data_IF_405116664243
#
_entry.id   IF_405116664243
#
_cell.length_a   1.000
_cell.length_b   1.000
_cell.length_c   1.000
_cell.angle_alpha   90.00
_cell.angle_beta   90.00
_cell.angle_gamma   90.00
#
_symmetry.space_group_name_H-M   'P 1'
#
loop_
_entity.id
_entity.type
_entity.pdbx_description
1 polymer ?
#
# COMPACT_ATOMS: atom_id res chain seq x y z
N UNK A 1 -5.33 -50.24 7.41
CA UNK A 1 -4.51 -49.28 7.05
C UNK A 1 -5.08 -48.48 6.15
N UNK A 2 -6.03 -47.18 6.39
CA UNK A 2 -7.26 -47.03 5.37
C UNK A 2 -6.62 -45.18 5.06
N UNK A 3 -6.70 -45.46 3.57
CA UNK A 3 -6.65 -43.98 3.02
C UNK A 3 -7.40 -43.30 2.40
N UNK A 4 -7.15 -42.39 2.81
CA UNK A 4 -8.45 -41.43 2.80
C UNK A 4 -8.17 -40.52 1.64
N UNK A 5 -9.01 -40.81 0.29
CA UNK A 5 -8.69 -40.09 -0.90
C UNK A 5 -9.53 -38.46 -0.20
N UNK A 6 -9.24 -38.14 -0.46
CA UNK A 6 -9.88 -36.78 -0.20
C UNK A 6 -10.34 -35.74 -1.71
N UNK A 7 -11.42 -36.52 -1.84
CA UNK A 7 -12.43 -35.48 -3.72
C UNK A 7 -12.43 -33.98 -3.46
N UNK A 8 -11.99 -33.63 -4.16
CA UNK A 8 -12.27 -32.29 -4.36
C UNK A 8 -13.40 -31.97 -5.75
N UNK A 9 -14.51 -32.23 -5.85
CA UNK A 9 -15.19 -31.92 -6.76
C UNK A 9 -15.23 -30.67 -7.78
N UNK A 10 -14.73 -31.01 -8.77
CA UNK A 10 -15.12 -30.29 -9.78
C UNK A 10 -16.14 -30.86 -10.71
N UNK A 11 -17.34 -29.85 -10.26
CA UNK A 11 -18.45 -30.03 -10.88
C UNK A 11 -18.69 -29.93 -12.59
N UNK A 12 -18.37 -31.03 -13.14
CA UNK A 12 -18.29 -31.28 -14.40
C UNK A 12 -19.67 -30.87 -15.17
N UNK A 13 -19.90 -29.57 -16.01
CA UNK A 13 -20.88 -29.49 -16.77
C UNK A 13 -20.54 -29.87 -18.40
N UNK A 14 -21.28 -30.72 -19.05
CA UNK A 14 -20.65 -31.47 -20.30
C UNK A 14 -21.86 -30.80 -21.24
N UNK A 15 -21.83 -29.64 -21.59
CA UNK A 15 -22.46 -28.90 -23.13
C UNK A 15 -21.53 -29.41 -24.47
N UNK A 16 -21.41 -30.32 -25.44
CA UNK A 16 -20.84 -29.68 -26.53
C UNK A 16 -21.46 -29.19 -27.32
N UNK A 17 -21.36 -27.71 -27.46
CA UNK A 17 -22.20 -27.40 -28.55
C UNK A 17 -20.78 -26.30 -28.89
N UNK A 18 -20.59 -26.12 -30.15
CA UNK A 18 -19.61 -25.33 -30.57
C UNK A 18 -19.63 -24.13 -30.77
N UNK A 19 -19.27 -23.36 -29.48
CA UNK A 19 -19.35 -22.21 -28.96
C UNK A 19 -18.16 -21.02 -30.15
N UNK A 20 -18.13 -20.13 -30.65
CA UNK A 20 -17.46 -19.70 -31.49
C UNK A 20 -16.09 -19.19 -30.43
N UNK A 21 -14.54 -20.10 -31.05
CA UNK A 21 -13.16 -19.78 -30.21
C UNK A 21 -13.35 -18.36 -29.42
N UNK A 22 -14.22 -17.13 -29.73
CA UNK A 22 -13.60 -15.87 -29.34
C UNK A 22 -13.98 -15.62 -27.95
N UNK A 23 -14.44 -16.36 -27.18
CA UNK A 23 -15.63 -15.33 -26.02
C UNK A 23 -15.14 -16.09 -24.49
N UNK A 24 -14.26 -17.27 -24.50
CA UNK A 24 -13.88 -17.84 -23.22
C UNK A 24 -12.75 -16.69 -22.31
N UNK A 25 -13.30 -15.94 -21.25
CA UNK A 25 -12.46 -15.61 -20.32
C UNK A 25 -12.04 -15.95 -19.31
N UNK A 26 -10.87 -17.03 -18.56
CA UNK A 26 -10.73 -17.74 -18.32
C UNK A 26 -9.04 -17.32 -17.27
N UNK A 27 -8.87 -17.83 -15.86
CA UNK A 27 -7.62 -18.11 -15.72
C UNK A 27 -7.23 -19.12 -15.80
N UNK A 28 -5.79 -19.24 -16.44
CA UNK A 28 -4.69 -20.61 -17.12
C UNK A 28 -3.86 -20.33 -16.45
N UNK A 29 -3.06 -21.85 -16.64
CA UNK A 29 -1.72 -21.99 -16.24
C UNK A 29 -0.12 -21.62 -17.25
N UNK A 30 0.26 -20.87 -17.17
CA UNK A 30 1.24 -20.39 -18.59
C UNK A 30 2.29 -21.77 -18.33
N UNK A 31 3.40 -21.72 -18.84
CA UNK A 31 4.49 -22.87 -19.42
C UNK A 31 5.12 -22.94 -18.12
N UNK A 32 5.36 -22.08 -16.98
CA UNK A 32 6.09 -21.95 -15.69
C UNK A 32 5.05 -22.20 -14.55
N UNK A 33 4.23 -22.76 -15.00
CA UNK A 33 2.92 -23.31 -14.20
C UNK A 33 2.39 -21.69 -12.92
N UNK A 34 2.38 -20.76 -13.62
CA UNK A 34 1.96 -19.24 -12.54
C UNK A 34 0.07 -19.49 -13.28
N UNK A 35 -0.30 -18.16 -13.02
CA UNK A 35 -1.74 -18.39 -13.19
C UNK A 35 -1.24 -16.80 -13.85
N UNK A 36 -2.11 -16.85 -15.34
CA UNK A 36 -2.22 -15.97 -16.12
C UNK A 36 -4.12 -15.38 -17.01
N UNK A 37 -4.38 -14.64 -16.48
CA UNK A 37 -5.89 -14.05 -17.02
C UNK A 37 -5.53 -14.43 -18.94
N UNK A 38 -6.15 -14.93 -19.57
CA UNK A 38 -6.53 -15.37 -20.77
C UNK A 38 -7.95 -15.03 -21.06
N UNK A 39 -7.75 -14.38 -22.40
CA UNK A 39 -9.32 -13.54 -22.46
C UNK A 39 -9.55 -13.01 -24.23
N UNK A 40 -10.53 -13.52 -25.18
CA UNK A 40 -10.65 -13.48 -26.48
C UNK A 40 -9.19 -14.08 -26.91
N UNK A 41 -8.64 -15.08 -26.57
CA UNK A 41 -7.33 -15.74 -27.03
C UNK A 41 -5.73 -15.09 -26.82
N UNK A 42 -5.89 -14.01 -25.82
CA UNK A 42 -4.66 -13.42 -25.19
C UNK A 42 -4.20 -13.67 -23.88
N UNK A 43 -2.86 -13.36 -23.80
CA UNK A 43 -2.93 -12.81 -22.45
C UNK A 43 -3.20 -11.82 -21.58
N UNK A 44 -3.36 -11.68 -21.02
CA UNK A 44 -4.09 -9.95 -20.55
C UNK A 44 -2.67 -9.21 -19.35
N UNK A 45 -2.96 -7.59 -19.58
CA UNK A 45 -1.52 -6.88 -19.02
C UNK A 45 -2.34 -5.76 -18.56
N UNK A 46 -1.77 -5.35 -17.54
CA UNK A 46 -2.00 -4.06 -16.81
C UNK A 46 -3.39 -4.37 -15.70
N UNK A 47 -4.20 -3.24 -15.65
CA UNK A 47 -5.39 -3.22 -15.31
C UNK A 47 -6.35 -3.97 -15.61
N UNK A 48 -6.95 -5.03 -14.98
CA UNK A 48 -7.96 -5.53 -15.15
C UNK A 48 -9.23 -6.43 -14.35
N UNK A 49 -10.23 -5.90 -14.90
CA UNK A 49 -11.18 -6.27 -13.73
C UNK A 49 -12.46 -7.81 -14.08
N UNK A 50 -11.77 -8.69 -12.78
CA UNK A 50 -12.37 -9.78 -13.07
C UNK A 50 -12.89 -10.55 -11.75
N UNK A 51 -13.87 -11.39 -11.94
CA UNK A 51 -14.48 -11.63 -11.37
C UNK A 51 -14.78 -11.03 -10.04
N UNK A 52 -15.21 -9.45 -10.45
CA UNK A 52 -15.37 -8.57 -9.45
C UNK A 52 -14.40 -7.99 -8.86
N UNK A 53 -13.14 -8.25 -8.94
CA UNK A 53 -12.17 -7.69 -8.38
C UNK A 53 -11.14 -7.05 -9.24
N UNK A 54 -10.19 -6.01 -9.04
CA UNK A 54 -9.13 -5.39 -9.86
C UNK A 54 -7.95 -6.10 -9.56
N UNK A 55 -6.81 -6.12 -10.61
CA UNK A 55 -6.12 -6.94 -10.63
C UNK A 55 -4.98 -6.01 -11.36
N UNK A 56 -3.91 -6.21 -11.46
CA UNK A 56 -2.97 -5.85 -11.82
C UNK A 56 -1.64 -7.10 -12.60
N UNK A 57 -1.88 -7.11 -13.89
CA UNK A 57 -1.34 -8.47 -14.46
C UNK A 57 0.22 -7.59 -15.23
N UNK A 58 1.30 -8.02 -14.67
CA UNK A 58 2.68 -7.90 -14.83
C UNK A 58 2.73 -7.49 -16.36
N UNK A 59 3.55 -7.80 -17.06
CA UNK A 59 4.64 -7.66 -18.30
C UNK A 59 4.40 -9.30 -18.90
N UNK A 60 4.35 -9.95 -17.95
CA UNK A 60 4.23 -11.43 -18.40
C UNK A 60 2.96 -12.52 -17.99
N UNK A 61 2.12 -11.50 -17.64
CA UNK A 61 0.54 -11.73 -17.61
C UNK A 61 0.39 -12.17 -16.14
N UNK A 62 1.36 -12.15 -15.35
CA UNK A 62 0.77 -12.56 -13.90
C UNK A 62 0.25 -11.70 -13.25
N UNK A 63 -0.58 -11.92 -12.09
CA UNK A 63 -1.07 -11.19 -10.92
C UNK A 63 0.16 -10.03 -10.57
N UNK A 64 0.48 -9.15 -10.11
CA UNK A 64 1.95 -8.26 -9.05
C UNK A 64 0.14 -8.54 -7.93
N UNK A 65 1.47 -8.60 -6.83
CA UNK A 65 0.92 -8.81 -5.71
C UNK A 65 2.43 -7.81 -4.73
N UNK A 66 1.74 -7.15 -3.38
CA UNK A 66 2.43 -5.96 -2.77
C UNK A 66 2.22 -4.60 -3.34
N UNK A 67 2.98 -3.97 -2.98
CA UNK A 67 3.11 -2.51 -3.43
C UNK A 67 3.01 -2.32 -5.54
N UNK A 68 2.37 -1.47 -5.41
CA UNK A 68 2.32 -1.29 -6.95
C UNK A 68 2.05 0.18 -6.94
N UNK A 69 3.22 1.09 -8.11
CA UNK A 69 3.39 2.46 -8.44
C UNK A 69 2.56 2.25 -10.12
N UNK A 70 1.61 2.98 -10.18
CA UNK A 70 1.31 3.18 -11.71
C UNK A 70 0.96 4.51 -11.94
N UNK A 71 1.51 5.32 -12.99
CA UNK A 71 1.26 6.78 -13.14
C UNK A 71 1.39 7.92 -11.70
N UNK A 72 2.26 7.17 -10.95
CA UNK A 72 1.97 8.73 -10.02
C UNK A 72 1.58 8.39 -8.59
N UNK A 73 0.46 7.03 -8.55
CA UNK A 73 -0.15 6.62 -7.97
C UNK A 73 0.18 5.36 -7.28
N UNK A 74 0.17 5.42 -5.45
CA UNK A 74 0.42 3.95 -4.74
C UNK A 74 -0.84 2.94 -4.71
N UNK A 75 -0.52 1.70 -5.08
CA UNK A 75 -1.64 0.87 -5.31
C UNK A 75 -1.44 -0.55 -4.10
N UNK A 76 -1.99 -0.96 -3.29
CA UNK A 76 -1.63 -2.34 -2.83
C UNK A 76 -2.42 -3.54 -3.43
N UNK A 77 -1.42 -4.82 -4.16
CA UNK A 77 -2.18 -5.64 -4.24
C UNK A 77 -2.09 -6.77 -2.75
N UNK A 78 -3.21 -7.28 -2.65
CA UNK A 78 -3.10 -8.47 -1.64
C UNK A 78 -2.58 -9.67 -2.54
N UNK A 79 -2.44 -10.59 -1.52
CA UNK A 79 -1.59 -12.02 -1.73
C UNK A 79 -2.17 -12.95 -3.00
N UNK A 80 -3.45 -12.27 -2.78
CA UNK A 80 -4.23 -13.31 -4.03
C UNK A 80 -4.28 -12.45 -5.23
N UNK A 81 -3.79 -11.50 -5.23
CA UNK A 81 -3.71 -9.83 -6.40
C UNK A 81 -4.75 -9.22 -6.56
N UNK A 82 -5.74 -9.48 -5.76
CA UNK A 82 -6.47 -8.45 -5.80
C UNK A 82 -6.19 -7.24 -5.22
N UNK A 83 -6.62 -5.95 -5.47
CA UNK A 83 -6.58 -4.86 -5.16
C UNK A 83 -7.09 -3.89 -4.20
N UNK A 84 -6.74 -3.48 -3.08
CA UNK A 84 -7.19 -2.97 -1.75
C UNK A 84 -7.53 -1.57 -2.33
N UNK A 85 -8.84 -1.43 -1.70
CA UNK A 85 -9.59 -0.38 -1.87
C UNK A 85 -10.60 0.11 -0.84
N UNK A 86 -11.18 1.00 -0.51
CA UNK A 86 -11.96 1.39 1.09
C UNK A 86 -11.33 0.69 2.20
N UNK A 87 -10.47 0.69 2.29
CA UNK A 87 -9.32 -0.55 3.41
C UNK A 87 -8.30 0.18 3.60
N UNK A 88 -8.16 -0.13 4.88
CA UNK A 88 -6.80 0.02 5.94
C UNK A 88 -5.65 -1.31 5.42
N UNK A 89 -4.51 -0.86 5.71
CA UNK A 89 -3.88 -1.93 5.11
C UNK A 89 -2.23 -1.48 6.18
N UNK A 90 -1.79 -2.82 6.98
CA UNK A 90 -0.60 -2.26 7.94
C UNK A 90 0.47 -3.25 6.90
N UNK A 91 1.57 -2.30 7.12
CA UNK A 91 2.97 -3.44 6.82
C UNK A 91 3.94 -2.51 7.22
N UNK A 92 4.90 -3.05 8.08
CA UNK A 92 6.18 -2.77 8.60
C UNK A 92 5.90 -2.05 10.25
N UNK A 93 4.62 -2.17 10.72
CA UNK A 93 3.96 -1.37 11.48
C UNK A 93 3.45 0.43 11.41
N UNK A 94 3.55 0.55 9.78
CA UNK A 94 2.94 1.58 9.52
C UNK A 94 1.43 1.00 8.98
N UNK A 95 0.17 2.42 8.99
CA UNK A 95 -0.84 2.34 8.52
C UNK A 95 -1.29 3.08 7.26
N UNK A 96 -1.94 2.41 6.38
CA UNK A 96 -1.90 3.10 5.25
C UNK A 96 -3.56 2.97 5.08
N UNK A 97 -4.44 3.78 4.05
CA UNK A 97 -5.79 3.92 3.86
C UNK A 97 -5.84 4.19 1.56
N UNK A 98 -6.62 3.42 1.59
CA UNK A 98 -6.44 2.98 0.08
C UNK A 98 -8.18 3.71 0.19
N UNK A 99 -8.58 4.62 -1.12
CA UNK A 99 -9.35 5.08 -1.45
C UNK A 99 -10.52 4.26 -2.27
N UNK A 100 -11.47 4.74 -3.15
CA UNK A 100 -12.50 3.91 -3.50
C UNK A 100 -12.02 3.14 -5.30
N UNK A 101 -10.84 4.09 -5.39
CA UNK A 101 -10.00 3.83 -6.72
C UNK A 101 -9.17 2.76 -6.09
N UNK A 102 -8.75 2.66 -5.23
CA UNK A 102 -7.47 1.43 -4.59
C UNK A 102 -6.40 2.48 -4.54
N UNK A 103 -6.17 4.16 -4.57
CA UNK A 103 -5.13 4.82 -4.53
C UNK A 103 -4.76 4.90 -3.33
N UNK A 104 -3.95 5.07 -2.49
CA UNK A 104 -3.01 5.11 -1.42
C UNK A 104 -3.28 6.94 -0.78
N UNK A 105 -4.12 7.23 0.51
CA UNK A 105 -4.30 8.00 0.17
C UNK A 105 -2.67 9.07 0.87
N UNK A 106 -2.40 10.17 1.28
CA UNK A 106 -1.38 10.77 1.34
C UNK A 106 -2.00 12.24 1.82
N UNK A 107 -3.00 12.57 1.30
CA UNK A 107 -3.06 13.78 2.44
C UNK A 107 -4.03 13.49 3.37
N UNK A 108 -4.86 14.72 3.92
CA UNK A 108 -6.02 14.52 4.70
C UNK A 108 -7.43 13.59 4.45
N UNK A 109 -8.25 13.28 4.90
CA UNK A 109 -9.08 12.27 4.59
C UNK A 109 -10.02 11.76 5.87
N UNK A 110 -11.08 12.11 5.66
CA UNK A 110 -12.36 11.65 6.19
C UNK A 110 -12.99 10.39 5.85
N UNK A 111 -12.53 9.28 7.40
CA UNK A 111 -12.68 7.63 7.32
C UNK A 111 -14.06 7.91 8.17
N UNK A 112 -15.21 7.67 7.62
CA UNK A 112 -16.75 7.40 8.40
C UNK A 112 -16.78 8.68 9.12
N UNK A 113 -16.26 8.48 10.43
CA UNK A 113 -16.66 9.87 11.30
C UNK A 113 -15.05 10.66 11.70
N UNK A 114 -14.29 9.98 11.34
CA UNK A 114 -12.75 10.10 12.36
C UNK A 114 -11.76 10.62 10.71
N UNK A 115 -11.44 12.14 11.05
CA UNK A 115 -10.74 12.88 10.24
C UNK A 115 -8.56 12.09 10.52
N UNK A 116 -7.52 11.68 9.02
CA UNK A 116 -6.43 10.91 9.45
C UNK A 116 -5.62 11.88 8.51
N UNK A 117 -4.52 12.20 8.96
CA UNK A 117 -3.71 13.35 8.34
C UNK A 117 -2.70 12.09 7.81
N UNK A 118 -2.33 11.82 6.08
CA UNK A 118 -1.16 11.46 6.03
C UNK A 118 -0.24 12.26 5.48
N UNK A 119 -0.01 13.49 5.63
CA UNK A 119 0.46 13.87 5.11
C UNK A 119 2.17 13.67 5.03
N UNK A 120 2.29 13.40 6.63
CA UNK A 120 4.25 13.63 6.65
C UNK A 120 3.64 11.87 7.15
N UNK A 121 4.31 11.20 6.48
CA UNK A 121 4.49 9.37 5.72
C UNK A 121 4.93 8.72 7.42
N UNK A 122 4.01 8.63 8.46
CA UNK A 122 3.77 7.67 9.48
C UNK A 122 3.28 8.41 10.88
N UNK A 123 1.94 8.21 10.89
CA UNK A 123 1.29 7.67 11.93
C UNK A 123 0.47 9.54 12.53
N UNK A 124 -0.58 9.63 12.47
CA UNK A 124 -1.23 10.34 13.82
C UNK A 124 -2.16 9.71 14.26
N UNK A 125 -1.66 8.90 15.37
CA UNK A 125 -2.59 8.85 16.74
C UNK A 125 -1.84 9.57 17.56
N UNK A 126 -2.34 10.93 17.42
CA UNK A 126 -1.89 12.23 18.45
C UNK A 126 -3.05 13.29 17.95
N UNK A 127 -4.38 12.92 18.23
CA UNK A 127 -5.59 13.72 18.29
C UNK A 127 -6.08 12.68 19.33
N UNK A 128 -5.53 12.64 20.78
CA UNK A 128 -6.46 13.27 22.12
C UNK A 128 -5.10 13.27 23.12
N UNK A 129 -4.02 14.01 22.63
CA UNK A 129 -3.25 15.28 23.72
C UNK A 129 -2.61 16.10 22.87
N UNK A 130 -3.18 17.02 23.60
CA UNK A 130 -2.84 18.56 23.26
C UNK A 130 -1.42 19.00 23.38
N UNK A 131 -0.53 19.07 22.14
CA UNK A 131 0.69 19.61 22.22
C UNK A 131 0.50 20.63 20.35
N UNK A 132 0.81 22.01 20.92
CA UNK A 132 0.94 22.57 19.97
C UNK A 132 2.49 22.55 19.02
N UNK A 133 2.54 21.73 18.21
CA UNK A 133 3.28 22.35 16.93
C UNK A 133 3.96 23.51 16.55
N UNK A 134 3.52 24.39 16.53
CA UNK A 134 3.89 25.44 15.79
C UNK A 134 4.81 26.22 16.62
N UNK A 135 5.54 26.23 17.85
CA UNK A 135 6.98 26.45 18.89
C UNK A 135 8.41 26.07 18.68
N UNK A 136 8.66 24.81 17.95
CA UNK A 136 9.89 24.53 18.11
C UNK A 136 10.11 24.25 16.38
N UNK A 137 10.31 25.02 15.25
CA UNK A 137 11.59 25.95 14.11
C UNK A 137 11.89 26.97 14.59
N UNK A 138 12.44 27.55 15.33
CA UNK A 138 13.59 28.71 15.42
C UNK A 138 14.79 28.13 16.55
N UNK A 139 16.16 28.37 16.25
CA UNK A 139 17.06 28.08 17.50
C UNK A 139 17.10 26.90 17.38
N UNK A 140 18.61 26.22 17.07
CA UNK A 140 19.81 27.03 17.16
C UNK A 140 20.76 26.01 16.48
N UNK A 141 21.43 26.44 15.11
CA UNK A 141 22.88 26.26 15.04
C UNK A 141 23.99 27.79 15.70
N UNK A 142 24.67 27.87 15.99
CA UNK A 142 25.74 27.45 16.11
C UNK A 142 26.20 26.76 17.68
N UNK A 143 27.21 25.72 17.98
CA UNK A 143 28.21 25.72 18.96
C UNK A 143 29.66 25.93 18.29
N UNK A 144 30.61 27.45 18.86
CA UNK A 144 31.69 27.16 18.49
C UNK A 144 32.08 27.47 20.04
N UNK A 145 33.06 26.71 20.39
CA UNK A 145 33.48 26.86 21.85
C UNK A 145 35.26 27.74 21.77
N UNK A 146 35.03 28.60 22.58
CA UNK A 146 36.21 29.34 22.97
C UNK A 146 36.49 29.25 24.61
N UNK A 147 37.10 28.46 25.34
CA UNK A 147 37.74 28.53 26.68
C UNK A 147 38.83 29.87 26.50
N UNK A 148 38.74 30.57 27.34
CA UNK A 148 39.97 31.59 27.71
C UNK A 148 39.52 32.80 29.11
N UNK A 149 39.76 31.80 30.54
CA UNK A 149 39.96 32.36 31.95
C UNK A 149 39.06 33.16 32.36
N UNK A 150 39.20 32.21 33.85
CA UNK A 150 38.70 33.18 34.99
C UNK A 150 39.52 33.83 35.64
N UNK A 151 39.48 35.30 36.01
CA UNK A 151 40.14 35.89 37.12
C UNK A 151 39.81 37.35 36.87
N UNK A 152 39.63 38.42 37.91
CA UNK A 152 39.55 38.47 39.12
C UNK A 152 39.05 39.58 39.52
N UNK A 153 38.27 39.85 40.68
CA UNK A 153 38.03 40.48 41.84
C UNK A 153 38.69 42.27 41.32
N UNK A 154 37.27 42.95 42.07
CA UNK A 154 38.14 44.33 43.21
C UNK A 154 36.61 45.12 42.74
N UNK A 155 35.82 45.66 43.13
CA UNK A 155 35.27 46.90 43.64
C UNK A 155 36.17 48.03 43.76
N UNK A 156 35.65 49.47 43.50
CA UNK A 156 36.47 50.54 44.26
C UNK A 156 35.83 51.72 43.30
N UNK A 157 35.10 52.31 44.32
CA UNK A 157 34.41 53.59 44.03
C UNK A 157 36.13 54.58 44.64
N UNK A 158 36.05 55.67 43.73
CA UNK A 158 36.84 56.82 44.58
C UNK A 158 37.01 58.27 43.28
N UNK A 159 36.25 59.42 44.03
CA UNK A 159 36.22 60.82 43.48
C UNK A 159 35.89 61.23 42.22
#
# INVERSE_FOLDING_TARGET
MKKKIIASLLVSLSVVGILPVSAQAAWKKDAYNNNVWVEAGGIKQGWNFIDNFWYYLGADGVPVTGWLQDKGDWYYMWSNGTMAYNTWMTNGGLWYYFDENGKMVTDLVKVESREYDFTNTAIILSKNIGLDNTKNISQTTEKTVSDTDVSSVVSGEGK
#
